data_IF_140284789607
#
_entry.id   IF_140284789607
#
_cell.length_a   1.000
_cell.length_b   1.000
_cell.length_c   1.000
_cell.angle_alpha   90.00
_cell.angle_beta   90.00
_cell.angle_gamma   90.00
#
_symmetry.space_group_name_H-M   'P 1'
#
loop_
_entity.id
_entity.type
_entity.pdbx_description
1 polymer ?
#
# COMPACT_ATOMS: atom_id res chain seq x y z
N UNK A 1 11.99 -10.43 21.80
CA UNK A 1 12.60 -11.56 21.01
C UNK A 1 12.63 -10.86 19.44
N UNK A 2 14.06 -12.04 19.06
CA UNK A 2 14.75 -11.96 17.83
C UNK A 2 13.66 -11.82 16.67
N UNK A 3 13.73 -10.34 15.62
CA UNK A 3 12.97 -10.67 14.28
C UNK A 3 13.10 -11.12 13.16
N UNK A 4 12.06 -11.97 12.59
CA UNK A 4 12.74 -13.10 11.58
C UNK A 4 13.31 -14.47 12.26
N UNK A 5 12.89 -14.69 13.70
CA UNK A 5 13.49 -15.96 14.17
C UNK A 5 14.05 -17.14 12.85
N UNK A 6 12.83 -17.47 12.24
CA UNK A 6 13.13 -18.54 12.06
C UNK A 6 13.77 -18.24 10.30
N UNK A 7 14.06 -17.30 9.69
CA UNK A 7 15.02 -17.00 8.87
C UNK A 7 16.88 -17.06 9.17
N UNK A 8 16.53 -17.00 10.50
CA UNK A 8 17.96 -16.51 11.05
C UNK A 8 18.87 -17.90 11.83
N UNK A 9 19.95 -17.94 10.82
CA UNK A 9 20.62 -19.32 11.91
C UNK A 9 21.27 -19.60 13.07
N UNK A 10 21.37 -18.08 13.85
CA UNK A 10 21.66 -17.82 14.92
C UNK A 10 20.57 -17.84 15.88
N UNK A 11 19.23 -17.80 15.54
CA UNK A 11 17.79 -17.56 16.36
C UNK A 11 17.05 -19.09 16.07
N UNK A 12 16.71 -19.80 15.15
CA UNK A 12 15.90 -20.74 14.18
C UNK A 12 15.79 -21.71 15.42
N UNK A 13 16.75 -22.05 15.93
CA UNK A 13 16.56 -23.71 16.42
C UNK A 13 16.55 -23.38 18.13
N UNK A 14 17.13 -22.31 18.37
CA UNK A 14 16.80 -22.05 20.08
C UNK A 14 15.49 -22.02 20.35
N UNK A 15 15.30 -22.47 21.83
CA UNK A 15 14.04 -22.57 22.31
C UNK A 15 13.49 -21.02 23.38
N UNK A 16 12.34 -20.95 23.28
CA UNK A 16 11.73 -19.69 23.84
C UNK A 16 12.77 -19.12 25.36
N UNK A 17 13.10 -19.98 26.19
CA UNK A 17 13.90 -19.07 27.41
C UNK A 17 15.16 -19.03 26.75
N UNK A 18 16.00 -19.80 25.67
CA UNK A 18 17.20 -19.60 25.67
C UNK A 18 17.48 -18.12 24.80
N UNK A 19 16.11 -17.89 23.89
CA UNK A 19 16.06 -16.20 23.31
C UNK A 19 15.96 -14.97 24.11
N UNK A 20 14.70 -15.64 25.12
CA UNK A 20 14.64 -14.46 26.28
C UNK A 20 16.13 -13.83 27.09
N UNK A 21 17.02 -15.05 27.54
CA UNK A 21 18.06 -14.60 28.02
C UNK A 21 18.87 -14.57 26.85
N UNK A 22 18.72 -14.02 25.98
CA UNK A 22 19.79 -13.22 24.62
C UNK A 22 19.59 -12.25 24.48
N UNK A 23 20.86 -11.48 24.67
CA UNK A 23 21.04 -9.93 23.81
C UNK A 23 20.60 -9.74 22.52
N UNK A 24 19.19 -9.80 22.34
CA UNK A 24 18.70 -9.40 20.74
C UNK A 24 19.10 -8.15 20.30
N UNK A 25 20.02 -7.65 19.29
CA UNK A 25 19.89 -6.89 18.68
C UNK A 25 19.23 -5.70 17.74
N UNK A 26 18.08 -6.97 17.20
CA UNK A 26 17.17 -6.37 16.25
C UNK A 26 15.75 -7.15 16.58
N UNK A 27 15.48 -6.41 17.49
CA UNK A 27 14.00 -7.46 18.21
C UNK A 27 12.92 -6.81 17.85
N UNK A 28 11.80 -7.68 17.72
CA UNK A 28 10.18 -7.25 17.30
C UNK A 28 10.20 -5.88 18.06
N UNK A 29 9.31 -4.74 17.10
CA UNK A 29 8.70 -4.04 17.39
C UNK A 29 7.65 -3.93 18.27
N UNK A 30 7.40 -3.35 19.09
CA UNK A 30 6.82 -2.46 20.04
C UNK A 30 5.26 -2.68 19.43
N UNK A 31 5.15 -2.08 17.76
CA UNK A 31 3.60 -2.06 17.01
C UNK A 31 3.33 -3.39 16.88
N UNK A 32 4.14 -4.17 16.79
CA UNK A 32 4.16 -5.63 16.24
C UNK A 32 3.73 -6.67 17.54
N UNK A 33 4.48 -6.57 18.84
CA UNK A 33 3.94 -6.63 19.97
C UNK A 33 2.65 -6.55 19.97
N UNK A 34 2.42 -5.10 20.37
CA UNK A 34 1.03 -4.92 20.46
C UNK A 34 -0.22 -5.53 19.90
N UNK A 35 0.06 -5.72 18.44
CA UNK A 35 -0.91 -6.36 17.53
C UNK A 35 -1.53 -7.46 17.84
N UNK A 36 -0.07 -8.62 18.30
CA UNK A 36 -0.33 -9.69 18.85
C UNK A 36 -1.02 -9.44 19.80
N UNK A 37 -0.63 -8.92 20.96
CA UNK A 37 -1.74 -8.79 21.95
C UNK A 37 -3.14 -8.63 21.89
N UNK A 38 -3.49 -7.60 20.97
CA UNK A 38 -4.40 -7.15 20.62
C UNK A 38 -5.21 -8.61 19.81
N UNK A 39 -4.82 -9.03 18.99
CA UNK A 39 -5.73 -10.24 18.49
C UNK A 39 -5.64 -11.28 19.99
N UNK A 40 -5.23 -11.45 20.74
CA UNK A 40 -5.18 -11.94 21.92
C UNK A 40 -6.32 -11.57 22.59
N UNK A 41 -6.43 -10.46 22.83
CA UNK A 41 -6.97 -9.68 23.74
C UNK A 41 -8.86 -9.70 23.07
N UNK A 42 -8.49 -9.72 21.83
CA UNK A 42 -9.93 -10.07 21.11
C UNK A 42 -10.93 -11.05 21.33
N UNK A 43 -9.80 -12.14 20.83
CA UNK A 43 -10.19 -13.58 20.68
C UNK A 43 -10.59 -13.73 22.69
N UNK A 44 -9.94 -13.64 23.47
CA UNK A 44 -10.59 -13.57 24.82
C UNK A 44 -11.42 -12.92 25.32
N UNK A 45 -12.06 -11.62 24.62
CA UNK A 45 -13.49 -10.71 24.63
C UNK A 45 -14.50 -11.58 24.54
N UNK A 46 -13.80 -12.41 22.95
CA UNK A 46 -15.17 -13.08 22.56
C UNK A 46 -15.57 -14.56 23.28
N UNK A 47 -14.11 -14.83 23.84
CA UNK A 47 -14.24 -16.46 24.55
C UNK A 47 -15.11 -16.10 25.76
N UNK A 48 -15.42 -14.81 26.58
CA UNK A 48 -15.86 -14.00 27.56
C UNK A 48 -17.18 -14.06 27.03
N UNK A 49 -17.79 -13.59 25.91
CA UNK A 49 -19.15 -13.08 25.33
C UNK A 49 -19.55 -14.39 25.29
N UNK A 50 -19.07 -15.35 24.93
CA UNK A 50 -19.67 -16.48 24.61
C UNK A 50 -20.09 -18.30 25.91
N UNK A 51 -18.94 -17.16 27.01
CA UNK A 51 -19.18 -18.06 28.20
C UNK A 51 -18.07 -19.43 28.23
N UNK A 52 -17.15 -18.93 27.35
CA UNK A 52 -15.98 -19.95 27.24
C UNK A 52 -14.62 -19.66 28.39
N UNK A 53 -14.78 -18.11 28.67
CA UNK A 53 -13.65 -17.71 29.78
C UNK A 53 -14.49 -16.98 30.92
N UNK A 54 -13.94 -16.50 32.03
CA UNK A 54 -14.64 -15.41 32.35
C UNK A 54 -13.44 -14.18 32.96
N UNK A 55 -12.41 -14.25 31.85
CA UNK A 55 -11.38 -13.35 32.54
C UNK A 55 -10.38 -13.10 31.06
N UNK A 56 -10.56 -12.08 30.61
CA UNK A 56 -9.25 -11.99 29.32
C UNK A 56 -7.55 -11.60 30.21
N UNK A 57 -6.66 -12.64 29.85
CA UNK A 57 -5.58 -12.41 30.36
C UNK A 57 -4.83 -11.40 29.68
N UNK A 58 -5.16 -11.22 28.46
CA UNK A 58 -4.39 -9.81 27.65
C UNK A 58 -4.52 -8.95 28.35
N UNK A 59 -5.67 -8.51 28.50
CA UNK A 59 -6.34 -7.10 29.06
C UNK A 59 -4.86 -6.17 29.95
N UNK A 60 -4.92 -5.04 29.35
CA UNK A 60 -4.04 -3.57 29.95
C UNK A 60 -1.94 -4.59 29.57
N UNK A 61 -1.88 -5.71 28.82
CA UNK A 61 -0.68 -5.99 28.61
C UNK A 61 -0.02 -5.44 27.30
N UNK A 62 -0.52 -3.88 26.74
CA UNK A 62 -0.14 -3.24 25.35
C UNK A 62 0.85 -2.63 26.24
N UNK A 63 2.14 -2.79 25.85
CA UNK A 63 3.36 -1.97 26.13
C UNK A 63 3.12 -0.73 25.52
N UNK A 64 3.29 0.43 26.17
CA UNK A 64 3.37 2.05 25.85
C UNK A 64 4.43 2.28 24.78
N UNK A 65 3.84 3.26 23.24
CA UNK A 65 4.70 3.59 21.87
C UNK A 65 5.49 4.27 22.74
N UNK A 66 6.44 4.23 22.66
CA UNK A 66 7.54 5.36 22.94
C UNK A 66 8.04 6.66 21.54
N UNK A 67 7.27 6.28 20.44
CA UNK A 67 7.04 7.24 19.43
C UNK A 67 5.88 7.15 18.98
N UNK A 68 5.18 8.62 18.37
CA UNK A 68 4.26 8.59 18.06
C UNK A 68 3.65 8.21 16.94
N UNK A 69 2.45 7.86 15.96
CA UNK A 69 2.26 7.56 15.01
C UNK A 69 2.90 7.80 13.66
N UNK A 70 2.80 9.29 14.00
CA UNK A 70 2.95 10.05 12.80
C UNK A 70 4.65 10.31 12.55
N UNK A 71 5.64 9.96 13.48
CA UNK A 71 6.76 10.11 13.72
C UNK A 71 7.81 8.79 13.45
N UNK A 72 7.10 7.66 13.49
CA UNK A 72 7.26 6.50 13.10
C UNK A 72 8.10 6.32 11.78
N UNK A 73 7.75 7.00 10.81
CA UNK A 73 7.83 7.28 9.22
C UNK A 73 8.29 8.78 8.70
N UNK A 74 9.60 9.07 8.50
CA UNK A 74 9.86 10.38 8.10
C UNK A 74 9.59 10.24 6.58
N UNK A 75 9.39 11.71 6.41
CA UNK A 75 8.63 12.18 5.21
C UNK A 75 10.07 12.48 4.06
N UNK A 76 10.13 11.72 2.71
CA UNK A 76 10.40 12.35 1.67
C UNK A 76 11.28 13.28 1.92
N UNK A 77 12.39 13.88 1.98
CA UNK A 77 13.05 15.43 1.72
C UNK A 77 12.78 15.53 0.15
N UNK A 78 13.09 16.65 0.15
CA UNK A 78 13.09 17.39 -1.74
C UNK A 78 14.10 16.35 -2.63
N UNK A 79 14.87 16.15 -1.74
CA UNK A 79 16.32 15.61 -2.44
C UNK A 79 16.15 14.58 -2.96
N UNK A 80 15.24 13.48 -1.78
CA UNK A 80 14.94 12.12 -2.67
C UNK A 80 13.96 12.38 -2.96
N UNK A 81 13.09 13.22 -3.21
CA UNK A 81 12.57 13.02 -4.40
C UNK A 81 12.77 13.27 -5.50
N UNK A 82 14.07 14.26 -5.52
CA UNK A 82 14.62 14.61 -7.09
C UNK A 82 15.03 13.17 -7.73
N UNK A 83 15.91 12.68 -6.88
CA UNK A 83 16.37 11.31 -6.87
C UNK A 83 15.59 10.27 -7.45
N UNK A 84 14.58 10.29 -6.59
CA UNK A 84 13.38 9.37 -7.28
C UNK A 84 13.12 9.41 -8.47
N UNK A 85 13.25 10.80 -8.53
CA UNK A 85 11.53 11.14 -9.97
C UNK A 85 12.64 11.61 -10.66
N UNK A 86 14.28 11.55 -10.25
CA UNK A 86 15.08 12.03 -11.71
C UNK A 86 15.14 11.11 -12.96
N UNK A 87 14.74 12.31 -14.00
CA UNK A 87 14.58 11.64 -15.66
C UNK A 87 15.31 10.06 -15.73
N UNK A 88 16.80 10.03 -15.46
CA UNK A 88 17.84 9.18 -15.63
C UNK A 88 17.26 7.81 -15.04
N UNK A 89 16.99 8.38 -13.60
CA UNK A 89 16.58 6.96 -12.98
C UNK A 89 15.30 6.25 -13.27
N UNK A 90 14.46 6.73 -13.20
CA UNK A 90 13.07 7.59 -13.20
C UNK A 90 12.32 6.36 -14.78
N UNK A 91 13.20 6.66 -15.55
CA UNK A 91 12.58 6.07 -16.98
C UNK A 91 13.13 4.88 -16.82
N UNK A 92 14.55 4.96 -16.77
CA UNK A 92 15.32 3.30 -17.39
C UNK A 92 14.38 2.73 -15.99
N UNK A 93 14.45 2.47 -14.80
CA UNK A 93 14.02 1.62 -13.86
C UNK A 93 12.69 1.43 -13.92
N UNK A 94 11.83 2.28 -14.62
CA UNK A 94 10.34 1.79 -14.52
C UNK A 94 9.71 1.27 -15.74
N UNK A 95 10.77 0.71 -16.92
CA UNK A 95 10.61 0.28 -18.01
C UNK A 95 9.25 0.47 -18.72
N UNK A 96 9.67 1.80 -18.82
CA UNK A 96 8.41 2.10 -19.74
C UNK A 96 8.21 1.83 -21.24
N UNK A 97 9.37 1.77 -21.49
CA UNK A 97 9.64 0.60 -23.11
C UNK A 97 9.01 -0.17 -23.10
N UNK A 98 9.60 -1.23 -21.80
CA UNK A 98 8.99 -2.60 -21.66
C UNK A 98 7.73 -2.63 -21.53
N UNK A 99 7.19 -1.54 -21.65
CA UNK A 99 5.59 -1.48 -21.53
C UNK A 99 5.11 -2.18 -19.99
N UNK A 100 5.89 -2.00 -18.89
CA UNK A 100 5.53 -1.73 -17.54
C UNK A 100 5.21 -0.38 -17.08
N UNK A 101 4.06 -0.25 -17.49
CA UNK A 101 3.42 1.30 -17.44
C UNK A 101 2.62 1.31 -15.97
N UNK A 102 2.79 -0.04 -15.23
CA UNK A 102 2.09 0.30 -13.96
C UNK A 102 3.20 0.59 -12.72
N UNK A 103 4.57 0.71 -13.37
CA UNK A 103 5.72 0.98 -12.49
C UNK A 103 6.04 2.59 -12.49
N UNK A 104 5.45 2.63 -14.04
CA UNK A 104 5.81 4.37 -14.18
C UNK A 104 4.68 5.09 -13.64
N UNK A 105 3.51 4.70 -13.84
CA UNK A 105 2.50 5.03 -13.61
C UNK A 105 1.92 5.36 -12.28
N UNK A 106 1.73 4.17 -11.52
CA UNK A 106 1.60 4.02 -9.66
C UNK A 106 2.61 5.40 -8.94
N UNK A 107 3.83 5.22 -9.03
CA UNK A 107 4.60 6.11 -7.98
C UNK A 107 3.66 7.94 -8.25
N UNK A 108 3.54 8.00 -9.73
CA UNK A 108 3.20 9.61 -10.44
C UNK A 108 1.77 9.45 -9.66
N UNK A 109 0.89 8.88 -9.75
CA UNK A 109 -0.19 8.57 -9.29
C UNK A 109 -0.39 8.82 -7.61
N UNK A 110 0.17 8.16 -6.92
CA UNK A 110 0.40 8.46 -5.81
C UNK A 110 0.67 9.80 -5.31
N UNK A 111 1.91 10.16 -5.78
CA UNK A 111 2.22 11.50 -4.95
C UNK A 111 1.21 12.72 -5.44
N UNK A 112 0.75 12.56 -6.28
CA UNK A 112 -0.09 13.54 -7.30
C UNK A 112 -1.40 13.95 -6.57
N UNK A 113 -1.58 12.60 -6.19
CA UNK A 113 -3.37 12.50 -5.91
C UNK A 113 -3.63 12.13 -4.39
N UNK A 114 -2.68 11.25 -3.65
CA UNK A 114 -2.46 10.45 -2.84
C UNK A 114 -3.06 9.50 -2.27
N UNK A 115 -3.39 8.56 -3.66
CA UNK A 115 -4.49 7.16 -2.98
C UNK A 115 -3.60 6.10 -2.83
N UNK A 116 -4.17 5.54 -2.27
CA UNK A 116 -3.83 4.42 -1.69
C UNK A 116 -3.21 3.77 -2.64
N UNK A 117 -2.10 2.61 -2.70
CA UNK A 117 -1.19 1.83 -3.64
C UNK A 117 -2.33 0.84 -4.16
N UNK A 118 -3.42 0.52 -3.24
CA UNK A 118 -4.24 -0.80 -3.67
C UNK A 118 -5.22 -0.30 -4.00
N UNK A 119 -5.49 1.26 -3.99
CA UNK A 119 -6.86 2.12 -4.94
C UNK A 119 -6.40 2.27 -6.30
N UNK A 120 -4.76 2.62 -6.42
CA UNK A 120 -4.12 2.82 -7.90
C UNK A 120 -4.36 1.84 -8.56
N UNK A 121 -3.55 0.53 -8.27
CA UNK A 121 -3.51 -0.27 -9.10
C UNK A 121 -4.87 -1.49 -9.54
N UNK A 122 -5.51 -0.96 -8.46
CA UNK A 122 -7.33 -1.90 -9.04
C UNK A 122 -7.75 -0.72 -9.85
N UNK A 123 -7.76 0.74 -10.63
CA UNK A 123 -8.10 1.54 -11.02
C UNK A 123 -8.78 0.99 -12.26
N UNK A 124 -10.07 1.12 -12.23
CA UNK A 124 -10.61 0.97 -13.90
C UNK A 124 -10.53 2.02 -14.74
N UNK A 125 -10.82 2.24 -15.72
CA UNK A 125 -10.34 2.98 -17.17
C UNK A 125 -11.16 4.12 -16.89
N UNK A 126 -12.59 3.54 -16.67
CA UNK A 126 -13.99 3.73 -16.16
C UNK A 126 -14.20 4.92 -14.85
N UNK A 127 -13.23 4.80 -14.03
CA UNK A 127 -12.98 5.33 -12.76
C UNK A 127 -12.30 6.67 -13.01
N UNK A 128 -11.56 6.55 -14.18
CA UNK A 128 -11.21 8.22 -14.73
C UNK A 128 -11.73 8.66 -15.45
N UNK A 129 -12.64 9.55 -15.05
CA UNK A 129 -13.52 10.14 -15.50
C UNK A 129 -13.98 11.74 -15.48
N UNK A 130 -14.51 12.71 -16.60
CA UNK A 130 -14.99 13.94 -16.46
C UNK A 130 -16.50 14.35 -14.88
N UNK A 131 -16.02 14.49 -14.06
CA UNK A 131 -17.34 14.80 -13.26
C UNK A 131 -17.05 16.53 -12.79
N UNK A 132 -18.64 16.89 -12.90
CA UNK A 132 -19.13 18.50 -12.88
C UNK A 132 -18.54 18.64 -11.51
N UNK A 133 -18.17 19.58 -10.89
CA UNK A 133 -18.22 20.52 -9.36
C UNK A 133 -19.34 21.28 -9.10
N UNK A 134 -19.16 21.75 -8.20
CA UNK A 134 -20.41 22.90 -7.80
C UNK A 134 -20.58 23.59 -8.51
N UNK A 135 -19.22 24.54 -8.81
CA UNK A 135 -19.50 25.43 -9.96
C UNK A 135 -19.64 25.40 -11.31
N UNK A 136 -20.18 24.02 -12.04
CA UNK A 136 -20.57 23.34 -13.25
C UNK A 136 -19.10 23.34 -13.89
N UNK A 137 -18.19 23.20 -13.34
CA UNK A 137 -16.64 23.06 -13.93
C UNK A 137 -16.41 21.57 -14.30
N UNK A 138 -16.22 20.84 -15.28
CA UNK A 138 -15.96 19.88 -15.54
C UNK A 138 -14.11 19.61 -15.20
N UNK A 139 -13.97 18.50 -14.61
CA UNK A 139 -13.20 18.28 -14.29
C UNK A 139 -12.75 16.39 -13.88
N UNK A 140 -11.71 16.29 -14.96
CA UNK A 140 -10.85 14.95 -14.85
C UNK A 140 -10.54 14.43 -13.55
N UNK A 141 -11.59 13.76 -12.84
CA UNK A 141 -11.11 13.08 -11.54
C UNK A 141 -11.12 11.64 -11.58
N UNK A 142 -10.10 10.99 -10.43
CA UNK A 142 -10.38 9.58 -9.81
C UNK A 142 -11.69 9.61 -8.89
N UNK A 143 -12.29 8.32 -9.59
CA UNK A 143 -13.93 8.08 -8.23
C UNK A 143 -13.25 7.05 -8.23
N UNK A 144 -13.24 6.83 -6.76
CA UNK A 144 -12.78 5.98 -5.80
C UNK A 144 -14.06 5.54 -5.02
N UNK A 145 -14.77 4.45 -5.79
CA UNK A 145 -15.92 3.81 -5.75
C UNK A 145 -16.35 2.41 -5.89
N UNK A 146 -16.89 1.79 -4.56
CA UNK A 146 -16.93 0.12 -4.40
C UNK A 146 -18.15 0.14 -5.43
N UNK A 147 -17.99 -1.07 -6.42
CA UNK A 147 -19.06 -1.21 -7.41
C UNK A 147 -19.25 -2.65 -7.17
N UNK A 148 -20.61 -3.07 -6.79
CA UNK A 148 -20.67 -4.67 -6.61
C UNK A 148 -20.60 -5.93 -8.03
N UNK A 149 -20.18 -5.29 -8.58
CA UNK A 149 -20.14 -6.06 -9.99
C UNK A 149 -18.62 -6.46 -9.98
N UNK A 150 -17.82 -5.75 -9.02
CA UNK A 150 -16.65 -5.79 -9.26
C UNK A 150 -15.64 -5.99 -8.36
N UNK A 151 -16.08 -7.79 -7.71
CA UNK A 151 -15.50 -8.18 -6.90
C UNK A 151 -13.64 -8.60 -6.62
N UNK A 152 -12.87 -7.50 -7.46
CA UNK A 152 -11.39 -7.99 -7.29
C UNK A 152 -11.31 -6.34 -6.70
N UNK A 153 -12.23 -5.54 -6.75
CA UNK A 153 -11.57 -4.24 -6.18
C UNK A 153 -12.45 -4.15 -4.77
N UNK A 154 -11.91 -3.77 -3.74
CA UNK A 154 -12.07 -3.88 -2.36
C UNK A 154 -11.55 -2.21 -1.82
N UNK A 155 -12.01 -1.89 -1.30
CA UNK A 155 -11.65 -0.46 -0.22
C UNK A 155 -11.48 -1.08 0.91
N UNK A 156 -10.68 -0.26 1.97
CA UNK A 156 -10.25 -0.26 3.13
C UNK A 156 -11.79 -0.59 4.13
N UNK A 157 -12.52 0.41 3.95
CA UNK A 157 -13.77 1.13 4.67
C UNK A 157 -14.71 1.91 3.95
N UNK A 158 -15.89 1.76 3.54
CA UNK A 158 -16.95 3.17 3.29
C UNK A 158 -16.56 4.09 3.16
N UNK A 159 -16.04 4.75 4.21
CA UNK A 159 -15.55 5.82 4.04
C UNK A 159 -14.10 5.97 3.22
N UNK A 160 -14.02 4.93 2.81
CA UNK A 160 -12.97 5.44 1.48
C UNK A 160 -13.60 5.92 0.24
N UNK A 161 -14.73 5.72 -0.15
CA UNK A 161 -15.37 6.52 -1.30
C UNK A 161 -14.64 7.71 -1.39
N UNK A 162 -14.50 8.42 -2.45
CA UNK A 162 -14.03 9.75 -2.73
C UNK A 162 -13.84 10.24 -4.33
N UNK A 163 -13.89 11.32 -3.88
CA UNK A 163 -13.72 12.12 -5.45
C UNK A 163 -12.38 12.25 -5.36
N UNK A 164 -11.61 12.41 -6.22
CA UNK A 164 -10.12 13.07 -6.16
C UNK A 164 -9.80 13.54 -8.04
N UNK A 165 -9.64 14.98 -8.00
CA UNK A 165 -8.76 15.43 -9.20
C UNK A 165 -7.79 15.16 -9.36
N UNK A 166 -7.79 14.98 -11.17
CA UNK A 166 -6.21 14.81 -11.10
C UNK A 166 -5.55 15.56 -11.77
N UNK A 167 -4.62 16.30 -11.32
CA UNK A 167 -3.26 16.91 -10.79
C UNK A 167 -3.17 17.16 -12.21
N UNK A 168 -3.06 18.63 -12.78
CA UNK A 168 -2.34 19.07 -13.94
C UNK A 168 -1.20 18.87 -14.29
N UNK A 169 -0.33 18.15 -13.46
CA UNK A 169 0.78 17.16 -13.88
C UNK A 169 0.96 16.54 -14.74
N UNK A 170 -0.23 15.23 -13.59
CA UNK A 170 -0.22 14.20 -14.21
C UNK A 170 -0.69 13.79 -16.00
N UNK A 171 -1.82 15.43 -16.09
CA UNK A 171 -2.27 15.73 -17.75
C UNK A 171 -1.10 15.48 -18.76
N UNK A 172 -0.51 16.75 -18.00
CA UNK A 172 0.90 17.39 -18.56
C UNK A 172 1.73 15.88 -19.09
N UNK A 173 1.93 15.48 -18.21
CA UNK A 173 2.70 13.87 -18.32
C UNK A 173 2.38 12.78 -18.99
N UNK A 174 1.42 13.29 -20.09
CA UNK A 174 -0.04 12.50 -20.89
C UNK A 174 -0.74 10.87 -20.39
N UNK A 175 -1.06 11.00 -18.86
CA UNK A 175 -2.30 10.68 -18.97
C UNK A 175 -3.35 10.32 -19.20
N UNK A 176 -3.95 11.17 -19.97
CA UNK A 176 -5.00 11.41 -20.69
C UNK A 176 -4.50 9.83 -21.96
N UNK A 177 -3.57 10.64 -22.43
CA UNK A 177 -3.18 10.02 -23.89
C UNK A 177 -2.85 8.82 -23.82
N UNK A 178 -1.87 8.08 -22.40
CA UNK A 178 -1.94 6.84 -22.10
C UNK A 178 -3.04 5.81 -22.12
N UNK A 179 -4.43 5.94 -21.54
CA UNK A 179 -5.76 5.87 -21.60
C UNK A 179 -6.23 5.87 -22.82
N UNK A 180 -6.22 6.92 -23.41
CA UNK A 180 -6.67 6.32 -25.06
C UNK A 180 -6.05 5.33 -25.37
N UNK A 181 -4.42 5.40 -25.49
CA UNK A 181 -3.98 4.47 -26.07
C UNK A 181 -4.20 2.88 -25.61
N UNK A 182 -4.25 2.94 -24.41
CA UNK A 182 -4.63 1.07 -23.62
C UNK A 182 -5.86 1.17 -24.69
N UNK A 183 -6.78 1.86 -24.83
CA UNK A 183 -8.51 1.61 -25.17
C UNK A 183 -8.68 1.45 -26.85
N UNK A 184 -7.49 1.98 -27.24
CA UNK A 184 -6.88 1.95 -29.15
C UNK A 184 -6.38 0.59 -29.04
N UNK A 185 -5.24 -0.18 -28.31
CA UNK A 185 -4.85 -1.18 -28.09
C UNK A 185 -5.54 -2.16 -27.98
N UNK A 186 -6.77 -1.97 -26.59
CA UNK A 186 -7.49 -3.23 -26.24
C UNK A 186 -8.99 -2.56 -26.11
N UNK A 187 -10.03 -2.18 -27.05
CA UNK A 187 -10.77 -2.03 -26.80
C UNK A 187 -12.11 -2.74 -25.63
N UNK A 188 -11.47 -3.53 -25.23
CA UNK A 188 -11.95 -4.63 -23.90
C UNK A 188 -11.40 -4.66 -22.58
N UNK A 189 -10.20 -3.98 -22.55
CA UNK A 189 -9.54 -3.03 -21.56
C UNK A 189 -10.51 -2.62 -20.63
N UNK A 190 -10.42 -3.28 -19.23
CA UNK A 190 -11.33 -2.86 -18.04
C UNK A 190 -10.17 -2.43 -17.21
N UNK A 191 -9.53 -2.37 -16.80
CA UNK A 191 -8.34 -1.95 -15.52
C UNK A 191 -7.59 -1.02 -16.20
N UNK A 192 -7.12 -0.23 -15.76
CA UNK A 192 -5.54 0.53 -16.04
C UNK A 192 -4.46 0.00 -16.75
N UNK A 193 -3.94 -1.04 -15.36
CA UNK A 193 -3.22 -1.75 -15.25
C UNK A 193 -3.47 -3.27 -15.02
N UNK A 194 -4.50 -3.90 -16.25
CA UNK A 194 -4.52 -5.16 -16.46
C UNK A 194 -3.94 -6.08 -16.63
N UNK A 195 -2.32 -6.08 -16.24
CA UNK A 195 -1.50 -7.24 -16.52
C UNK A 195 -1.28 -7.87 -15.07
N UNK A 196 -1.71 -6.50 -14.12
CA UNK A 196 -0.86 -6.97 -12.62
C UNK A 196 -1.89 -7.82 -12.71
N UNK A 197 -0.98 -9.26 -11.79
CA UNK A 197 -2.21 -10.30 -11.25
C UNK A 197 -2.70 -10.02 -9.93
N UNK A 198 -3.90 -10.60 -9.45
CA UNK A 198 -4.56 -10.49 -8.52
C UNK A 198 -3.94 -11.43 -7.34
N UNK A 199 -3.93 -11.14 -6.38
CA UNK A 199 -2.84 -11.76 -5.07
C UNK A 199 -3.24 -10.96 -3.87
N UNK A 200 -3.58 -12.57 -3.12
CA UNK A 200 -3.86 -12.19 -1.28
C UNK A 200 -4.42 -10.77 -1.53
N UNK A 201 -6.01 -10.58 -1.86
CA UNK A 201 -6.69 -9.27 -1.32
C UNK A 201 -6.53 -8.19 -2.65
N UNK A 202 -5.66 -8.37 -3.46
CA UNK A 202 -5.14 -6.74 -4.13
C UNK A 202 -4.12 -7.06 -5.57
N UNK A 203 -3.87 -6.20 -6.12
CA UNK A 203 -2.85 -6.06 -7.22
C UNK A 203 -1.67 -5.58 -7.37
N UNK A 204 -1.79 -4.87 -5.93
CA UNK A 204 -0.43 -3.88 -5.52
C UNK A 204 0.54 -5.21 -5.00
N UNK A 205 1.10 -5.81 -4.63
CA UNK A 205 2.20 -6.99 -4.13
C UNK A 205 2.96 -6.46 -4.99
N UNK A 206 3.11 -6.45 -6.26
CA UNK A 206 4.67 -6.69 -7.52
C UNK A 206 5.03 -5.58 -7.64
N UNK A 207 4.04 -4.25 -7.68
CA UNK A 207 4.61 -2.58 -7.43
C UNK A 207 5.14 -2.85 -6.26
N UNK A 208 4.66 -2.70 -4.90
CA UNK A 208 5.16 -2.91 -3.97
C UNK A 208 6.53 -3.53 -3.70
N UNK A 209 6.65 -5.09 -4.13
CA UNK A 209 8.02 -5.30 -3.77
C UNK A 209 8.74 -4.73 -5.12
N UNK A 210 8.95 -4.16 -5.96
CA UNK A 210 9.66 -3.36 -7.23
C UNK A 210 9.94 -2.30 -6.26
N UNK A 211 9.20 -1.38 -6.11
CA UNK A 211 9.53 -0.06 -5.55
C UNK A 211 10.55 -0.35 -4.01
N UNK A 212 10.34 -1.30 -3.21
CA UNK A 212 10.85 -1.33 -1.81
C UNK A 212 11.71 -2.48 -2.08
N UNK A 213 12.43 -3.04 -2.93
CA UNK A 213 13.07 -4.51 -2.72
C UNK A 213 14.27 -4.20 -3.94
N UNK A 214 13.85 -3.26 -4.77
CA UNK A 214 15.11 -2.72 -6.38
C UNK A 214 14.83 -1.66 -6.25
N UNK A 215 14.16 -0.82 -5.98
CA UNK A 215 13.87 0.34 -7.54
C UNK A 215 14.79 1.46 -5.69
N UNK A 216 13.92 1.58 -4.81
CA UNK A 216 14.36 2.62 -3.95
C UNK A 216 15.88 2.16 -3.43
N UNK A 217 16.27 1.10 -2.61
CA UNK A 217 17.79 0.34 -2.22
C UNK A 217 18.81 0.86 -3.14
N UNK A 218 18.38 1.02 -4.63
CA UNK A 218 19.03 1.10 -5.70
C UNK A 218 19.59 2.58 -5.89
N UNK A 219 18.87 3.54 -5.26
CA UNK A 219 18.86 4.86 -5.23
C UNK A 219 20.26 5.53 -3.88
N UNK A 220 20.46 4.37 -3.46
CA UNK A 220 21.17 4.33 -1.83
C UNK A 220 20.65 4.65 -0.76
#
# INVERSE_FOLDING_TARGET
>A
LPRNRNKSPLYRDKNFHELVKMNVKDSIHTTTINKHIGYCSSFYEWSINHGYSTINPFKGLKLKKEVRPRDERDRFTDLELKKIFGKENYIHFTKIEERRYELYWTPLIGVFSGLRLGEITSLYIDNVREIKGSHREKRLCFDIVVEPERTDKHLKTQSSRRIVPVHDTLIELGLIEFIQLLKIKDPKRERLFQELPYREGGYNQNVSRFFNRRYLPSLG
#
